data_IF_925353161220
#
_entry.id   IF_925353161220
#
_cell.length_a   1.000
_cell.length_b   1.000
_cell.length_c   1.000
_cell.angle_alpha   90.00
_cell.angle_beta   90.00
_cell.angle_gamma   90.00
#
_symmetry.space_group_name_H-M   'P 1'
#
loop_
_entity.id
_entity.type
_entity.pdbx_description
1 polymer ?
#
# COMPACT_ATOMS: atom_id res chain seq x y z
N UNK A 1 8.54 -12.24 -4.74
CA UNK A 1 8.82 -11.32 -4.13
C UNK A 1 7.54 -10.35 -4.86
N UNK A 2 6.31 -10.19 -3.90
CA UNK A 2 5.04 -9.86 -5.00
C UNK A 2 4.69 -8.20 -3.86
N UNK A 3 4.27 -7.06 -5.07
CA UNK A 3 3.76 -6.09 -4.73
C UNK A 3 2.51 -5.68 -4.83
N UNK A 4 1.15 -5.62 -3.94
CA UNK A 4 0.22 -5.52 -3.82
C UNK A 4 -0.84 -4.94 -2.97
N UNK A 5 -1.87 -4.28 -3.27
CA UNK A 5 -2.76 -3.70 -2.93
C UNK A 5 -3.87 -4.16 -2.28
N UNK A 6 -4.42 -3.71 -0.68
CA UNK A 6 -5.12 -4.30 -0.52
C UNK A 6 -6.60 -3.50 -0.27
N UNK A 7 -7.55 -4.17 -1.33
CA UNK A 7 -8.48 -3.61 -1.34
C UNK A 7 -9.47 -3.21 -0.15
N UNK A 8 -9.62 -4.00 0.85
CA UNK A 8 -10.08 -3.70 2.91
C UNK A 8 -9.57 -2.57 3.12
N UNK A 9 -8.13 -2.07 2.98
CA UNK A 9 -7.58 -1.01 3.36
C UNK A 9 -6.12 -0.46 2.83
N UNK A 10 -6.80 -0.04 1.27
CA UNK A 10 -5.72 1.33 0.99
C UNK A 10 -4.16 1.90 1.34
N UNK A 11 -3.36 0.57 1.79
CA UNK A 11 -1.88 0.66 1.54
C UNK A 11 -1.13 -0.33 0.75
N UNK A 12 -0.34 -0.04 0.54
CA UNK A 12 0.63 -1.27 -0.37
C UNK A 12 1.53 -2.04 0.72
N UNK A 13 1.51 -3.66 0.45
CA UNK A 13 1.64 -4.43 0.90
C UNK A 13 3.21 -5.21 0.86
N UNK A 14 4.19 -5.79 0.48
CA UNK A 14 5.33 -6.36 -0.07
C UNK A 14 5.14 -7.82 0.58
N UNK A 15 4.55 -8.82 0.15
CA UNK A 15 5.06 -10.44 -0.48
C UNK A 15 5.84 -11.05 -0.19
N UNK A 16 6.07 -11.74 0.31
CA UNK A 16 7.36 -12.91 -0.22
C UNK A 16 7.07 -14.03 1.06
N UNK A 17 7.70 -14.79 0.02
CA UNK A 17 7.70 -16.57 1.35
C UNK A 17 7.48 -16.58 2.19
N UNK A 18 8.09 -15.80 3.20
CA UNK A 18 7.51 -16.22 4.67
C UNK A 18 7.06 -15.23 5.48
N UNK A 19 6.49 -13.79 4.69
CA UNK A 19 6.03 -13.08 5.80
C UNK A 19 5.49 -12.08 4.78
N UNK A 20 4.52 -11.32 5.05
CA UNK A 20 3.91 -10.16 4.18
C UNK A 20 3.96 -8.89 5.09
N UNK A 21 4.58 -7.98 4.52
CA UNK A 21 5.11 -6.58 5.77
C UNK A 21 4.24 -5.01 5.08
N UNK A 22 3.55 -4.92 6.20
CA UNK A 22 3.09 -3.57 5.72
C UNK A 22 4.62 -2.61 6.34
N UNK A 23 4.59 -2.02 5.14
CA UNK A 23 6.06 -0.81 5.23
C UNK A 23 5.43 0.33 6.06
N UNK A 24 4.02 1.08 6.39
CA UNK A 24 3.69 2.01 6.54
C UNK A 24 3.78 1.74 7.95
N UNK A 25 2.56 0.82 8.26
CA UNK A 25 2.64 0.82 9.54
C UNK A 25 3.96 0.15 10.44
N UNK A 26 4.48 -0.68 9.61
CA UNK A 26 5.65 -1.64 9.88
C UNK A 26 5.72 -2.74 10.26
N UNK A 27 4.45 -3.26 10.10
CA UNK A 27 3.92 -4.46 11.08
C UNK A 27 4.36 -5.82 9.79
N UNK A 28 4.69 -6.74 10.39
CA UNK A 28 5.15 -7.85 9.66
C UNK A 28 4.11 -9.25 10.36
N UNK A 29 3.25 -9.64 9.12
CA UNK A 29 2.47 -10.71 9.19
C UNK A 29 2.90 -12.14 8.96
N UNK A 30 2.74 -13.16 9.25
CA UNK A 30 2.82 -14.35 8.85
C UNK A 30 2.20 -14.81 7.85
N UNK A 31 2.77 -15.30 6.71
CA UNK A 31 1.73 -15.91 5.76
C UNK A 31 0.87 -16.82 6.20
N UNK A 32 -0.23 -16.29 5.66
CA UNK A 32 -1.76 -16.93 6.14
C UNK A 32 -2.67 -16.57 7.83
N UNK A 33 -1.92 -15.51 8.58
CA UNK A 33 -1.89 -15.05 10.06
C UNK A 33 -3.30 -13.99 9.61
N UNK A 34 -2.46 -13.37 8.37
CA UNK A 34 -3.62 -12.41 7.85
C UNK A 34 -4.43 -13.34 7.19
N UNK A 35 -6.03 -12.98 7.63
CA UNK A 35 -6.77 -13.30 6.83
C UNK A 35 -6.79 -12.73 5.25
N UNK A 36 -6.41 -12.79 4.55
CA UNK A 36 -5.64 -12.93 2.78
C UNK A 36 -7.16 -12.75 2.20
N UNK A 37 -8.14 -11.62 2.65
CA UNK A 37 -9.40 -11.68 1.48
C UNK A 37 -8.97 -11.32 0.22
N UNK A 38 -9.52 -12.62 -0.58
CA UNK A 38 -8.38 -13.09 -1.60
C UNK A 38 -8.77 -11.83 -3.08
N UNK A 39 -9.24 -10.18 -2.92
CA UNK A 39 -9.30 -9.15 -3.23
C UNK A 39 -8.09 -8.41 -2.97
N UNK A 40 -6.53 -9.02 -3.79
CA UNK A 40 -5.20 -7.94 -3.62
C UNK A 40 -5.31 -7.55 -5.06
N UNK A 41 -4.69 -6.27 -5.66
CA UNK A 41 -4.66 -6.00 -7.18
C UNK A 41 -3.38 -6.19 -6.73
N UNK A 42 -2.41 -6.76 -8.05
CA UNK A 42 -1.04 -6.66 -8.00
C UNK A 42 -0.53 -5.72 -8.55
N UNK A 43 0.38 -5.20 -8.17
CA UNK A 43 1.43 -3.66 -8.68
C UNK A 43 2.21 -3.79 -8.55
N UNK A 44 2.99 -3.53 -10.00
CA UNK A 44 4.38 -3.10 -9.86
C UNK A 44 5.55 -2.88 -8.78
N UNK A 45 6.85 -3.04 -8.97
CA UNK A 45 7.40 -2.43 -7.98
C UNK A 45 7.22 -0.64 -7.90
N UNK A 46 8.00 -0.53 -8.75
CA UNK A 46 8.19 0.78 -9.66
C UNK A 46 6.89 1.84 -9.02
N UNK A 47 5.81 1.00 -8.86
CA UNK A 47 4.14 1.91 -8.33
C UNK A 47 4.19 1.88 -6.40
N UNK A 48 4.64 0.60 -6.70
CA UNK A 48 4.84 0.47 -5.06
C UNK A 48 5.45 1.10 -4.25
N UNK A 49 6.49 1.41 -4.73
CA UNK A 49 8.08 2.37 -4.19
C UNK A 49 7.39 3.68 -4.44
N UNK A 50 6.58 5.01 -5.34
CA UNK A 50 5.92 5.65 -5.60
C UNK A 50 4.55 5.77 -4.21
N UNK A 51 4.01 4.64 -4.23
CA UNK A 51 2.35 4.84 -3.24
C UNK A 51 3.33 4.39 -2.15
N UNK A 52 4.00 3.79 -1.31
CA UNK A 52 5.05 4.08 -0.54
C UNK A 52 5.13 5.26 0.24
N UNK A 53 6.21 5.87 -0.52
CA UNK A 53 6.59 7.40 -0.47
C UNK A 53 5.33 8.23 -0.62
N UNK A 54 4.36 8.35 -1.18
CA UNK A 54 3.31 9.13 -0.95
C UNK A 54 2.54 9.09 0.14
N UNK A 55 2.44 7.97 0.88
CA UNK A 55 1.50 7.22 2.45
C UNK A 55 2.51 7.72 3.22
N UNK A 56 4.21 7.81 2.86
CA UNK A 56 5.03 7.98 4.50
C UNK A 56 5.10 9.49 4.37
N UNK A 57 4.62 10.41 3.30
CA UNK A 57 4.69 11.74 3.56
C UNK A 57 3.59 11.80 4.24
N UNK A 58 2.62 11.52 3.36
CA UNK A 58 1.01 11.36 4.26
C UNK A 58 0.95 11.35 5.78
N UNK A 59 1.12 9.91 5.81
CA UNK A 59 0.81 9.62 7.32
C UNK A 59 1.77 9.59 8.54
N UNK A 60 3.15 10.60 7.83
CA UNK A 60 4.17 11.79 8.94
C UNK A 60 3.50 13.14 9.10
N UNK A 61 2.56 13.75 8.22
CA UNK A 61 2.42 15.02 8.65
C UNK A 61 1.21 15.22 9.41
N UNK A 62 0.66 14.67 9.91
CA UNK A 62 -0.39 14.86 10.53
C UNK A 62 -1.56 15.82 10.31
N UNK A 63 -1.84 16.31 8.69
CA UNK A 63 -2.88 17.10 8.27
C UNK A 63 -3.68 16.49 7.22
N UNK A 64 -4.76 15.82 7.60
CA UNK A 64 -5.76 15.31 6.21
C UNK A 64 -6.65 16.46 6.24
N UNK A 65 -6.38 16.79 4.90
CA UNK A 65 -6.89 17.61 4.09
C UNK A 65 -7.14 16.84 2.96
N UNK A 66 -8.47 17.38 2.24
CA UNK A 66 -8.77 16.60 1.20
C UNK A 66 -8.11 16.52 -0.36
N UNK A 67 -7.06 18.09 0.07
CA UNK A 67 -6.16 17.89 -1.53
C UNK A 67 -4.96 17.09 -1.52
N UNK A 68 -4.43 16.42 0.01
CA UNK A 68 -3.45 15.90 -0.01
C UNK A 68 -3.81 13.80 -1.02
N UNK A 69 -5.29 14.20 -0.02
CA UNK A 69 -5.88 12.43 -0.70
C UNK A 69 -6.18 12.50 -2.10
N UNK A 70 -6.60 13.95 -2.64
CA UNK A 70 -6.90 14.18 -3.99
C UNK A 70 -5.41 13.49 -4.96
N UNK A 71 -4.26 14.38 -4.38
CA UNK A 71 -3.06 13.89 -5.37
C UNK A 71 -2.39 12.40 -5.15
N UNK A 72 -2.87 11.99 -3.83
CA UNK A 72 -2.82 10.44 -3.94
C UNK A 72 -3.25 9.67 -5.02
N UNK A 73 -4.56 10.03 -4.94
CA UNK A 73 -5.75 8.72 -5.82
C UNK A 73 -5.40 9.52 -7.41
N UNK A 74 -5.20 11.12 -7.56
CA UNK A 74 -4.69 11.60 -9.06
C UNK A 74 -3.25 10.53 -9.44
N UNK A 75 -2.59 10.72 -8.41
CA UNK A 75 -1.08 9.71 -8.98
C UNK A 75 -1.61 8.38 -8.98
N UNK A 76 -2.01 7.36 -8.45
CA UNK A 76 -2.99 5.96 -8.45
C UNK A 76 -3.29 6.16 -9.74
N UNK A 77 -4.18 6.72 -9.92
CA UNK A 77 -4.92 6.58 -11.58
C UNK A 77 -3.94 6.50 -12.81
N UNK A 78 -2.64 7.33 -12.40
CA UNK A 78 -1.67 7.28 -13.85
C UNK A 78 -1.48 5.73 -13.67
N UNK A 79 -1.34 4.79 -12.95
CA UNK A 79 -1.06 3.34 -13.03
C UNK A 79 -2.28 2.75 -12.85
N UNK A 80 -3.80 2.94 -13.31
CA UNK A 80 -4.69 1.98 -13.60
C UNK A 80 -5.43 1.60 -12.28
N UNK A 81 -4.92 2.04 -11.15
CA UNK A 81 -4.94 1.91 -9.76
C UNK A 81 -6.29 2.98 -9.05
#
# INVERSE_FOLDING_TARGET
MRCVWDMKGSRPLLVTTQAVIDEISRETFAVGEYIFDENYVEITLSSYEILLNALRIYYGSNMMDEKSLNEINKELRKYEL
#
